data_IF_456276328596
#
_entry.id   IF_456276328596
#
_cell.length_a   1.000
_cell.length_b   1.000
_cell.length_c   1.000
_cell.angle_alpha   90.00
_cell.angle_beta   90.00
_cell.angle_gamma   90.00
#
_symmetry.space_group_name_H-M   'P 1'
#
loop_
_entity.id
_entity.type
_entity.pdbx_description
1 polymer ?
#
# COMPACT_ATOMS: atom_id res chain seq x y z
N UNK A 1 16.06 9.23 17.43
CA UNK A 1 14.38 10.21 17.48
C UNK A 1 13.76 9.17 18.80
N UNK A 2 12.85 10.00 19.85
CA UNK A 2 12.05 9.56 21.00
C UNK A 2 10.69 9.11 20.20
N UNK A 3 10.19 8.17 20.86
CA UNK A 3 8.28 8.79 21.18
C UNK A 3 8.18 9.39 20.95
N UNK A 4 6.84 10.01 20.37
CA UNK A 4 6.43 11.91 20.14
C UNK A 4 6.47 11.79 21.73
N UNK A 5 6.93 12.86 22.59
CA UNK A 5 6.60 13.19 24.02
C UNK A 5 5.20 14.00 23.76
N UNK A 6 5.19 15.30 22.55
CA UNK A 6 4.00 16.36 22.29
C UNK A 6 2.31 15.29 22.21
N UNK A 7 1.48 15.79 22.93
CA UNK A 7 0.14 15.09 22.89
C UNK A 7 -0.27 15.10 21.48
N UNK A 8 -0.32 16.18 20.74
CA UNK A 8 -0.58 16.10 19.43
C UNK A 8 -0.22 15.37 18.43
N UNK A 9 1.18 14.67 18.70
CA UNK A 9 2.08 14.07 17.64
C UNK A 9 1.81 12.53 18.07
N UNK A 10 1.43 12.00 19.56
CA UNK A 10 1.06 11.27 19.90
C UNK A 10 -0.66 10.67 19.31
N UNK A 11 -1.29 11.98 19.45
CA UNK A 11 -2.94 11.32 18.93
C UNK A 11 -2.70 11.31 17.63
N UNK A 12 -2.45 11.59 16.71
CA UNK A 12 -2.29 11.59 15.75
C UNK A 12 -1.86 10.07 15.47
N UNK A 13 -0.99 10.01 15.52
CA UNK A 13 0.23 8.92 15.25
C UNK A 13 -0.24 7.68 16.21
N UNK A 14 -1.55 7.80 17.29
CA UNK A 14 -2.12 6.40 17.54
C UNK A 14 -3.37 6.31 16.89
N UNK A 15 -3.88 7.46 16.70
CA UNK A 15 -5.22 7.29 15.60
C UNK A 15 -4.84 6.67 14.07
N UNK A 16 -3.98 7.09 13.51
CA UNK A 16 -3.51 6.58 12.25
C UNK A 16 -3.10 5.18 12.20
N UNK A 17 -2.10 4.57 13.60
CA UNK A 17 -1.94 3.51 13.71
C UNK A 17 -3.47 2.49 13.72
N UNK A 18 -4.25 3.19 14.55
CA UNK A 18 -5.37 2.59 15.24
C UNK A 18 -6.47 2.11 13.45
N UNK A 19 -6.51 2.94 12.52
CA UNK A 19 -6.99 3.03 11.83
C UNK A 19 -6.38 1.84 10.62
N UNK A 20 -5.17 1.94 10.65
CA UNK A 20 -4.46 1.49 9.47
C UNK A 20 -4.42 -0.11 10.05
N UNK A 21 -4.39 -0.36 11.28
CA UNK A 21 -4.21 -1.69 12.19
C UNK A 21 -5.65 -2.59 12.08
N UNK A 22 -6.41 -1.63 12.65
CA UNK A 22 -8.45 -1.70 12.48
C UNK A 22 -8.49 -2.54 11.40
N UNK A 23 -8.28 -1.32 9.97
CA UNK A 23 -8.68 -1.48 8.46
C UNK A 23 -8.35 -3.28 8.28
N UNK A 24 -7.22 -3.36 8.31
CA UNK A 24 -6.16 -3.75 7.56
C UNK A 24 -6.91 -5.95 8.59
N UNK A 25 -7.02 -5.74 10.21
CA UNK A 25 -7.57 -6.80 10.28
C UNK A 25 -8.86 -7.28 9.37
N UNK A 26 -9.88 -6.00 9.82
CA UNK A 26 -11.20 -6.75 9.24
C UNK A 26 -11.11 -7.03 8.03
N UNK A 27 -10.35 -6.10 7.03
CA UNK A 27 -9.89 -6.63 5.32
C UNK A 27 -9.29 -8.56 5.29
N UNK A 28 -8.82 -8.37 6.57
CA UNK A 28 -7.99 -9.64 6.21
C UNK A 28 -9.08 -10.87 6.66
N UNK A 29 -10.19 -10.67 7.76
CA UNK A 29 -11.12 -11.72 8.09
C UNK A 29 -11.82 -11.38 7.13
N UNK A 30 -12.45 -10.16 5.77
CA UNK A 30 -12.82 -10.58 4.74
C UNK A 30 -12.29 -11.61 4.11
N UNK A 31 -11.24 -11.44 3.21
CA UNK A 31 -10.08 -12.07 2.58
C UNK A 31 -10.14 -13.17 3.01
N UNK A 32 -10.15 -13.50 4.18
CA UNK A 32 -10.06 -15.24 4.56
C UNK A 32 -11.48 -15.82 4.17
N UNK A 33 -12.17 -15.60 4.83
CA UNK A 33 -13.91 -16.04 4.60
C UNK A 33 -14.48 -15.73 3.24
N UNK A 34 -13.53 -15.24 2.17
CA UNK A 34 -13.78 -15.08 0.50
C UNK A 34 -12.65 -15.65 0.09
N UNK A 35 -11.98 -16.65 1.11
CA UNK A 35 -10.87 -17.39 0.02
C UNK A 35 -10.80 -18.26 -0.29
N UNK A 36 -11.06 -18.74 -1.47
CA UNK A 36 -10.88 -20.02 -2.18
C UNK A 36 -9.36 -21.21 -1.98
N UNK A 37 -9.86 -22.32 -1.46
CA UNK A 37 -8.75 -22.78 -1.49
C UNK A 37 -7.08 -23.04 -2.19
N UNK A 38 -7.61 -22.64 -3.54
CA UNK A 38 -6.95 -22.97 -4.86
C UNK A 38 -6.19 -22.01 -5.13
N UNK A 39 -6.48 -20.50 -4.97
CA UNK A 39 -6.40 -19.59 -5.39
C UNK A 39 -5.08 -18.71 -4.87
N UNK A 40 -3.88 -19.04 -5.12
CA UNK A 40 -2.32 -18.40 -4.92
C UNK A 40 -3.02 -17.16 -4.12
N UNK A 41 -3.27 -16.18 -5.45
CA UNK A 41 -3.57 -14.55 -5.41
C UNK A 41 -4.59 -14.02 -3.37
N UNK A 42 -5.32 -15.41 -3.32
CA UNK A 42 -6.12 -14.72 -2.39
C UNK A 42 -5.46 -15.03 -0.59
N UNK A 43 -4.61 -16.28 -0.80
CA UNK A 43 -3.42 -16.14 0.18
C UNK A 43 -2.25 -15.39 0.53
N UNK A 44 -1.87 -14.56 -1.00
CA UNK A 44 -0.77 -13.29 -0.92
C UNK A 44 -1.55 -12.50 -0.32
N UNK A 45 -3.02 -11.73 -0.35
CA UNK A 45 -3.45 -10.57 0.09
C UNK A 45 -3.66 -10.34 1.55
N UNK A 46 -3.99 -12.33 1.71
CA UNK A 46 -4.23 -12.39 3.24
C UNK A 46 -3.06 -12.48 3.71
N UNK A 47 -1.55 -12.40 3.09
CA UNK A 47 -0.54 -12.63 4.26
C UNK A 47 -0.05 -10.93 3.84
N UNK A 48 -0.24 -9.75 2.97
CA UNK A 48 0.31 -9.04 3.02
C UNK A 48 -0.72 -8.25 4.07
N UNK A 49 -2.22 -8.49 4.59
CA UNK A 49 -2.49 -7.52 5.40
C UNK A 49 -2.36 -8.21 7.27
N UNK A 50 -1.81 -9.32 7.08
CA UNK A 50 -1.26 -9.94 8.19
C UNK A 50 0.08 -8.92 9.13
N UNK A 51 0.73 -8.95 7.60
CA UNK A 51 2.27 -8.60 7.57
C UNK A 51 2.56 -7.12 7.65
N UNK A 52 1.26 -6.34 6.91
CA UNK A 52 1.04 -4.42 7.66
C UNK A 52 0.37 -4.44 8.79
N UNK A 53 -0.19 -5.25 9.52
CA UNK A 53 -0.89 -5.10 10.88
C UNK A 53 -0.04 -5.58 11.77
N UNK A 54 1.48 -5.89 11.85
CA UNK A 54 2.94 -6.23 12.67
C UNK A 54 3.04 -4.67 12.81
N UNK A 55 2.77 -3.95 11.68
CA UNK A 55 3.76 -2.10 12.35
C UNK A 55 2.32 -1.00 12.93
N UNK A 56 1.48 -1.96 12.95
CA UNK A 56 0.24 -1.11 13.57
C UNK A 56 0.65 -1.04 15.13
N UNK A 57 0.94 -1.42 15.90
CA UNK A 57 1.33 -1.45 17.71
C UNK A 57 2.28 -0.87 18.00
N UNK A 58 3.36 -0.31 17.18
CA UNK A 58 4.67 -0.02 18.09
C UNK A 58 4.65 1.46 18.97
N UNK A 59 3.38 2.22 18.91
CA UNK A 59 3.19 3.19 19.74
C UNK A 59 2.99 3.00 20.86
N UNK A 60 2.45 1.99 21.80
CA UNK A 60 2.47 0.85 22.95
C UNK A 60 3.62 0.88 23.48
N UNK A 61 4.96 0.60 22.84
CA UNK A 61 6.22 0.71 23.48
C UNK A 61 6.73 1.94 24.22
N UNK A 62 7.47 1.65 24.73
CA UNK A 62 8.30 3.09 25.67
C UNK A 62 9.74 2.58 25.35
N UNK A 63 10.61 3.45 25.40
CA UNK A 63 12.27 3.37 25.46
C UNK A 63 12.76 2.58 26.14
N UNK A 64 13.41 1.58 26.20
CA UNK A 64 14.28 1.37 24.96
C UNK A 64 14.02 0.40 24.01
N UNK A 65 12.87 -0.48 24.25
CA UNK A 65 12.25 -1.55 23.48
C UNK A 65 11.36 -1.08 22.17
N UNK A 66 11.02 0.50 22.17
CA UNK A 66 10.16 1.26 21.48
C UNK A 66 11.35 1.32 20.04
N UNK A 67 12.74 1.27 20.18
CA UNK A 67 13.43 1.80 19.04
C UNK A 67 13.57 0.32 17.89
N UNK A 68 13.81 -0.94 19.19
CA UNK A 68 13.85 -2.01 18.38
C UNK A 68 12.50 -2.65 17.67
N UNK A 69 11.10 -2.34 18.86
CA UNK A 69 10.04 -3.23 18.03
C UNK A 69 9.65 -2.10 17.22
N UNK A 70 10.03 -0.81 16.91
CA UNK A 70 9.81 -0.15 15.82
C UNK A 70 10.42 -0.75 14.24
N UNK A 71 11.95 -0.90 14.43
CA UNK A 71 12.42 -1.05 13.56
C UNK A 71 12.22 -2.18 13.07
N UNK A 72 12.11 -3.96 13.98
CA UNK A 72 11.77 -4.98 13.76
C UNK A 72 10.45 -4.50 12.74
N UNK A 73 9.10 -4.49 13.43
CA UNK A 73 7.87 -4.20 12.89
C UNK A 73 8.18 -3.48 11.34
N UNK A 74 8.78 -2.64 10.69
CA UNK A 74 9.35 -2.05 9.56
C UNK A 74 9.91 -3.06 8.73
N UNK A 75 10.21 -4.01 9.25
CA UNK A 75 10.42 -5.24 8.52
C UNK A 75 9.53 -6.03 7.79
N UNK A 76 8.27 -6.63 8.61
CA UNK A 76 7.22 -6.75 7.85
C UNK A 76 6.43 -5.89 7.43
N UNK A 77 5.79 -4.80 7.63
CA UNK A 77 5.74 -3.34 6.44
C UNK A 77 5.77 -3.45 5.11
N UNK A 78 7.43 -3.00 5.09
CA UNK A 78 8.87 -3.33 3.76
C UNK A 78 8.21 -4.52 3.09
N UNK A 79 8.47 -5.79 3.86
CA UNK A 79 7.44 -7.24 3.25
C UNK A 79 6.75 -6.90 2.49
N UNK A 80 4.99 -6.18 3.75
CA UNK A 80 3.45 -6.20 2.84
C UNK A 80 3.63 -5.08 1.23
N UNK A 81 4.46 -4.23 1.67
CA UNK A 81 4.86 -3.24 0.26
C UNK A 81 5.28 -3.74 -1.00
N UNK A 82 6.41 -4.85 -0.83
CA UNK A 82 6.56 -5.50 -1.87
C UNK A 82 5.57 -6.75 -2.23
N UNK A 83 5.39 -7.27 -1.22
CA UNK A 83 4.06 -8.09 -1.56
C UNK A 83 2.73 -7.66 -2.39
N UNK A 84 2.29 -6.88 -1.92
CA UNK A 84 1.21 -5.72 -2.93
C UNK A 84 1.99 -5.67 -4.26
N UNK A 85 3.19 -4.89 -3.87
CA UNK A 85 3.37 -4.65 -5.79
C UNK A 85 3.38 -5.72 -6.66
N UNK A 86 3.58 -7.08 -5.73
CA UNK A 86 3.57 -8.62 -6.52
C UNK A 86 2.09 -8.64 -6.63
N UNK A 87 1.13 -8.34 -5.46
CA UNK A 87 -0.14 -8.56 -5.61
C UNK A 87 -0.45 -8.18 -6.82
N UNK A 88 -0.31 -6.58 -7.17
CA UNK A 88 -1.05 -5.74 -7.78
C UNK A 88 -0.22 -6.44 -9.25
N UNK A 89 0.56 -6.99 -9.74
CA UNK A 89 1.46 -7.14 -10.73
C UNK A 89 0.59 -8.73 -11.27
N UNK A 90 0.11 -9.57 -10.29
CA UNK A 90 -0.52 -10.87 -10.72
C UNK A 90 -2.11 -10.37 -11.03
N UNK A 91 -2.71 -9.02 -10.59
CA UNK A 91 -3.66 -8.44 -11.05
C UNK A 91 -4.23 -7.93 -12.46
N UNK A 92 -2.95 -7.43 -12.58
CA UNK A 92 -2.73 -6.82 -13.68
C UNK A 92 -2.36 -7.92 -15.34
N UNK A 93 -1.62 -8.62 -14.55
CA UNK A 93 -1.02 -9.35 -15.79
C UNK A 93 -1.73 -10.05 -16.69
N UNK A 94 -3.08 -10.39 -16.90
CA UNK A 94 -3.52 -10.78 -17.86
C UNK A 94 -4.06 -10.16 -18.82
N UNK A 95 -3.82 -8.59 -18.65
CA UNK A 95 -3.63 -6.92 -19.58
C UNK A 95 -2.18 -6.87 -20.18
N UNK A 96 -0.87 -7.41 -19.26
CA UNK A 96 -0.21 -7.19 -19.86
C UNK A 96 0.96 -8.06 -21.25
N UNK A 97 1.70 -7.76 -22.00
CA UNK A 97 2.25 -8.20 -22.86
C UNK A 97 3.50 -9.14 -22.05
N UNK A 98 3.92 -10.23 -22.36
CA UNK A 98 5.36 -10.63 -21.63
C UNK A 98 6.10 -9.86 -21.61
N UNK A 99 6.73 -9.04 -22.63
CA UNK A 99 8.00 -8.17 -22.43
C UNK A 99 7.37 -7.37 -21.27
N UNK A 100 6.39 -6.58 -21.05
CA UNK A 100 5.67 -5.89 -20.12
C UNK A 100 5.77 -5.59 -18.64
N UNK A 101 5.11 -7.55 -18.52
CA UNK A 101 4.92 -8.26 -17.38
C UNK A 101 6.88 -8.72 -17.00
N UNK A 102 7.13 -8.84 -17.67
CA UNK A 102 8.86 -8.93 -17.01
C UNK A 102 9.39 -7.66 -16.92
N UNK A 103 9.65 -6.96 -17.67
CA UNK A 103 9.49 -5.61 -17.09
C UNK A 103 9.17 -5.13 -15.72
N UNK A 104 8.21 -4.83 -15.73
CA UNK A 104 6.70 -4.64 -14.55
C UNK A 104 7.64 -5.59 -12.81
N UNK A 105 7.82 -6.86 -13.43
CA UNK A 105 8.42 -7.82 -11.84
C UNK A 105 9.58 -7.54 -11.90
N UNK A 106 10.64 -7.42 -12.75
CA UNK A 106 11.98 -7.40 -13.06
C UNK A 106 12.15 -6.10 -11.76
N UNK A 107 11.43 -4.72 -12.48
CA UNK A 107 11.58 -3.64 -11.37
C UNK A 107 11.25 -3.73 -9.75
N UNK A 108 10.34 -4.60 -10.01
CA UNK A 108 10.02 -5.04 -8.37
C UNK A 108 10.81 -6.02 -7.74
N UNK A 109 11.96 -6.33 -8.29
CA UNK A 109 13.13 -7.10 -8.16
C UNK A 109 14.48 -5.92 -7.56
N UNK A 110 14.29 -4.82 -8.81
CA UNK A 110 15.55 -4.31 -8.29
C UNK A 110 15.27 -3.66 -7.24
N UNK A 111 14.26 -3.44 -6.59
CA UNK A 111 14.02 -2.26 -5.76
C UNK A 111 14.38 -3.07 -4.57
N UNK A 112 14.97 -4.36 -4.07
CA UNK A 112 14.66 -4.99 -2.93
C UNK A 112 15.73 -4.57 -2.19
N UNK A 113 17.14 -4.53 -3.07
CA UNK A 113 18.44 -3.52 -2.26
C UNK A 113 18.22 -2.03 -1.40
N UNK A 114 17.14 -1.33 -2.48
CA UNK A 114 16.72 -0.19 -1.40
C UNK A 114 15.89 -0.39 -0.12
N UNK A 115 15.36 -1.59 -0.29
CA UNK A 115 14.07 -1.88 0.66
C UNK A 115 15.65 -2.78 2.17
N UNK A 116 16.23 -3.29 1.85
CA UNK A 116 17.40 -3.45 2.98
C UNK A 116 18.24 -2.27 3.42
N UNK A 117 18.84 -1.35 2.44
CA UNK A 117 19.06 0.23 2.86
C UNK A 117 18.18 0.68 3.86
N UNK A 118 17.13 1.36 3.25
CA UNK A 118 15.86 1.70 4.30
C UNK A 118 16.11 0.21 5.59
N UNK A 119 16.13 -0.54 6.19
CA UNK A 119 15.91 -1.07 7.05
C UNK A 119 16.87 -0.80 8.14
N UNK A 120 18.19 -1.10 7.23
CA UNK A 120 19.44 -0.78 8.14
C UNK A 120 19.64 0.31 8.28
N UNK A 121 19.20 1.78 7.44
CA UNK A 121 19.24 3.07 7.94
C UNK A 121 18.49 3.26 9.34
N UNK A 122 17.04 2.77 8.80
CA UNK A 122 15.80 2.85 10.32
C UNK A 122 16.71 2.01 11.58
N UNK A 123 17.37 1.14 11.56
CA UNK A 123 17.57 0.66 12.64
C UNK A 123 19.13 1.78 13.18
N UNK A 124 19.70 2.03 12.43
CA UNK A 124 20.78 3.15 12.34
C UNK A 124 20.50 4.24 13.01
N UNK A 125 19.33 5.04 12.76
CA UNK A 125 18.52 6.19 13.21
C UNK A 125 18.06 5.64 14.65
N UNK A 126 17.32 4.99 15.02
CA UNK A 126 16.78 4.69 16.10
C UNK A 126 17.67 4.09 16.99
N UNK A 127 18.58 4.06 16.55
CA UNK A 127 19.57 3.71 17.65
C UNK A 127 20.61 4.87 17.88
N UNK A 128 20.91 5.82 17.01
CA UNK A 128 21.25 7.13 17.41
C UNK A 128 22.57 6.98 16.71
N UNK A 129 22.84 6.08 15.75
CA UNK A 129 23.67 5.93 15.41
C UNK A 129 24.64 6.74 13.63
N UNK A 130 23.34 7.20 12.98
CA UNK A 130 23.56 7.64 12.28
C UNK A 130 22.23 8.62 11.78
N UNK A 131 22.26 9.31 10.76
CA UNK A 131 21.51 10.30 9.71
C UNK A 131 20.67 9.41 8.19
N UNK A 132 21.23 8.49 8.07
CA UNK A 132 21.44 8.05 6.95
C UNK A 132 19.76 8.21 6.12
N UNK A 133 18.75 7.42 7.25
CA UNK A 133 17.53 7.46 7.16
C UNK A 133 16.82 8.54 6.63
N UNK A 134 17.38 10.00 7.08
CA UNK A 134 17.04 11.19 6.57
C UNK A 134 16.77 11.58 4.95
N UNK A 135 18.15 11.10 4.60
CA UNK A 135 18.58 11.24 3.40
C UNK A 135 18.13 10.07 2.52
N UNK A 136 17.49 8.86 2.52
CA UNK A 136 17.02 8.41 1.82
C UNK A 136 15.31 8.33 1.69
N UNK A 137 15.13 8.58 3.25
CA UNK A 137 13.43 8.63 3.14
C UNK A 137 12.55 9.58 2.18
N UNK A 138 13.32 10.70 1.68
CA UNK A 138 12.51 11.21 0.53
C UNK A 138 12.63 10.53 -1.18
N UNK A 139 13.42 9.10 -1.01
CA UNK A 139 13.29 8.06 -2.69
C UNK A 139 12.20 7.31 -1.82
N UNK A 140 11.40 7.62 -0.49
CA UNK A 140 10.76 6.03 -0.50
C UNK A 140 9.51 5.87 -1.49
N UNK A 141 9.31 7.08 -1.53
CA UNK A 141 7.61 7.25 -2.62
C UNK A 141 8.36 6.58 -3.72
N UNK A 142 9.64 7.05 -4.41
CA UNK A 142 10.10 6.30 -5.92
C UNK A 142 10.28 4.88 -5.78
N UNK A 143 10.57 3.96 -4.44
CA UNK A 143 10.80 3.03 -4.51
C UNK A 143 9.64 2.35 -4.01
N UNK A 144 8.22 2.74 -3.86
CA UNK A 144 7.28 1.94 -3.42
C UNK A 144 6.40 2.18 -4.23
N UNK A 145 6.28 3.27 -5.07
CA UNK A 145 4.61 3.62 -5.84
C UNK A 145 4.61 3.51 -6.90
N UNK A 146 5.48 3.45 -7.66
CA UNK A 146 5.33 3.54 -9.07
C UNK A 146 4.55 2.39 -9.71
N UNK A 147 4.70 1.11 -9.44
CA UNK A 147 3.71 0.13 -9.82
C UNK A 147 2.37 -0.10 -9.55
N UNK A 148 2.10 0.81 -8.54
CA UNK A 148 0.88 1.02 -8.38
C UNK A 148 0.00 1.88 -9.05
N UNK A 149 0.68 3.15 -9.04
CA UNK A 149 0.48 4.21 -10.40
C UNK A 149 0.07 3.70 -11.61
N UNK A 150 1.35 2.73 -12.23
CA UNK A 150 0.77 2.19 -13.60
C UNK A 150 -0.05 1.30 -13.41
N UNK A 151 -0.42 0.49 -12.54
CA UNK A 151 -1.87 -0.62 -12.28
C UNK A 151 -2.68 0.13 -12.65
N UNK A 152 -2.91 1.35 -11.58
CA UNK A 152 -4.09 2.22 -11.78
C UNK A 152 -4.51 2.83 -12.96
N UNK A 153 -3.64 3.32 -14.01
CA UNK A 153 -3.50 3.93 -14.82
C UNK A 153 -4.01 2.87 -16.03
N UNK A 154 -3.52 1.47 -15.98
CA UNK A 154 -3.76 0.61 -17.04
C UNK A 154 -5.10 -0.04 -16.76
N UNK A 155 -5.46 -0.07 -15.20
CA UNK A 155 -7.01 -0.65 -15.52
C UNK A 155 -8.22 -0.08 -16.54
N UNK A 156 -7.63 1.62 -16.09
CA UNK A 156 -8.17 2.41 -16.45
C UNK A 156 -8.67 2.38 -17.89
N UNK A 157 -7.38 2.66 -18.43
CA UNK A 157 -6.73 2.49 -19.93
C UNK A 157 -7.76 1.27 -20.32
N UNK A 158 -7.77 0.42 -20.06
CA UNK A 158 -7.97 -0.90 -20.31
C UNK A 158 -9.61 -1.10 -20.29
N UNK A 159 -10.42 -0.46 -19.17
CA UNK A 159 -12.05 -0.48 -18.81
C UNK A 159 -12.32 0.01 -20.53
N UNK A 160 -11.57 1.56 -20.54
CA UNK A 160 -12.14 2.17 -21.58
C UNK A 160 -11.46 2.01 -22.98
N UNK A 161 -10.85 1.37 -22.94
CA UNK A 161 -10.21 1.34 -24.49
C UNK A 161 -10.44 -0.70 -24.76
N UNK A 162 -10.61 -1.27 -23.93
CA UNK A 162 -11.04 -3.11 -24.79
C UNK A 162 -12.03 -3.35 -24.27
N UNK A 163 -12.97 -2.69 -23.12
CA UNK A 163 -14.42 -3.30 -22.50
C UNK A 163 -15.33 -2.18 -23.10
N UNK A 164 -15.18 -0.71 -23.94
CA UNK A 164 -15.97 0.52 -24.00
C UNK A 164 -17.10 0.43 -23.23
N UNK A 165 -16.77 0.10 -21.73
CA UNK A 165 -17.81 0.55 -20.86
C UNK A 165 -17.61 2.25 -20.47
N UNK A 166 -18.45 3.09 -19.91
CA UNK A 166 -18.43 4.31 -19.37
C UNK A 166 -18.43 3.90 -18.11
N UNK A 167 -17.36 4.55 -17.42
CA UNK A 167 -17.55 4.69 -15.94
C UNK A 167 -18.69 4.44 -15.23
N UNK A 168 -19.33 5.94 -15.22
CA UNK A 168 -20.55 5.43 -14.61
C UNK A 168 -21.63 4.22 -14.65
N UNK A 169 -21.67 3.71 -16.24
CA UNK A 169 -21.69 2.67 -16.82
C UNK A 169 -21.55 1.36 -15.96
N UNK A 170 -20.22 1.30 -15.85
CA UNK A 170 -19.37 0.30 -15.03
C UNK A 170 -19.87 0.50 -13.55
N UNK A 171 -19.73 1.56 -13.14
CA UNK A 171 -20.70 1.83 -11.57
C UNK A 171 -21.82 1.10 -11.25
N UNK A 172 -22.79 1.75 -12.48
CA UNK A 172 -24.49 1.48 -11.94
C UNK A 172 -24.30 -0.40 -12.04
N UNK A 173 -23.84 -1.19 -13.05
CA UNK A 173 -23.86 -2.75 -13.32
C UNK A 173 -23.03 -3.19 -12.12
N UNK A 174 -21.90 -2.75 -11.84
CA UNK A 174 -21.36 -3.15 -10.37
C UNK A 174 -20.69 -1.88 -9.50
N UNK A 175 -21.59 -1.79 -8.29
CA UNK A 175 -20.98 -0.81 -7.61
C UNK A 175 -20.28 -1.34 -6.85
N UNK A 176 -19.17 -2.16 -7.05
CA UNK A 176 -18.16 -3.23 -6.40
C UNK A 176 -16.90 -2.52 -7.07
N UNK A 177 -16.65 -2.64 -8.17
CA UNK A 177 -16.23 -1.56 -9.03
C UNK A 177 -16.11 -0.33 -8.86
N UNK A 178 -16.94 0.16 -8.47
CA UNK A 178 -16.96 1.89 -8.48
C UNK A 178 -16.13 2.05 -7.11
N UNK A 179 -16.50 0.91 -6.25
CA UNK A 179 -15.73 1.62 -4.79
C UNK A 179 -14.67 1.21 -4.82
N UNK A 180 -13.61 0.29 -6.10
CA UNK A 180 -12.31 -0.55 -6.16
C UNK A 180 -11.79 1.27 -6.94
N UNK A 181 -12.24 1.55 -8.02
CA UNK A 181 -12.04 2.90 -8.59
C UNK A 181 -11.75 3.78 -8.22
N UNK A 182 -12.69 4.06 -7.37
CA UNK A 182 -12.64 5.23 -5.78
C UNK A 182 -11.37 5.26 -5.31
N UNK A 183 -11.38 3.67 -4.73
CA UNK A 183 -10.24 3.89 -3.84
C UNK A 183 -9.12 3.53 -4.19
N UNK A 184 -8.73 3.25 -5.66
CA UNK A 184 -7.53 3.76 -6.64
C UNK A 184 -6.89 5.04 -5.94
N UNK A 185 -8.27 6.12 -6.97
CA UNK A 185 -8.07 7.29 -7.16
C UNK A 185 -7.69 7.91 -5.85
N UNK A 186 -8.23 7.88 -4.55
CA UNK A 186 -7.97 7.83 -3.06
C UNK A 186 -6.54 7.92 -2.44
N UNK A 187 -6.18 6.18 -2.93
CA UNK A 187 -5.24 5.97 -2.40
C UNK A 187 -3.71 6.87 -3.49
N UNK A 188 -3.82 7.26 -4.40
CA UNK A 188 -3.19 7.59 -5.37
C UNK A 188 -3.10 9.42 -4.90
N UNK A 189 -4.34 9.92 -4.39
CA UNK A 189 -4.31 11.31 -4.01
C UNK A 189 -3.42 10.95 -2.16
N UNK A 190 -3.54 10.11 -1.95
CA UNK A 190 -2.65 10.49 -0.41
C UNK A 190 -1.21 9.92 -0.57
N UNK A 191 -1.14 9.31 -1.57
CA UNK A 191 0.46 8.89 -2.20
C UNK A 191 1.45 10.59 -2.29
N UNK A 192 0.16 11.33 -3.03
CA UNK A 192 0.71 12.90 -3.40
C UNK A 192 1.02 13.60 -2.60
N UNK A 193 -0.23 13.91 -1.36
CA UNK A 193 -0.01 14.38 -0.30
C UNK A 193 1.06 13.73 0.51
N UNK A 194 1.47 12.38 0.74
CA UNK A 194 2.58 12.12 1.30
C UNK A 194 3.90 12.99 0.78
N UNK A 195 4.34 12.20 -0.47
CA UNK A 195 5.18 12.94 -0.83
C UNK A 195 5.20 14.71 -0.85
N UNK A 196 4.54 15.61 -0.75
CA UNK A 196 4.59 17.08 -0.58
C UNK A 196 4.59 16.92 0.93
N UNK A 197 4.14 16.26 2.08
CA UNK A 197 4.68 16.68 3.50
C UNK A 197 6.13 15.88 3.52
N UNK A 198 6.88 14.93 2.82
CA UNK A 198 8.03 14.19 3.32
C UNK A 198 9.10 15.52 2.59
N UNK A 199 8.55 16.25 1.56
CA UNK A 199 9.68 16.60 0.59
C UNK A 199 9.04 18.71 1.25
N UNK A 200 8.66 18.80 2.51
CA UNK A 200 8.49 19.72 2.56
C UNK A 200 7.93 21.31 1.83
N UNK A 201 7.29 20.47 0.89
CA UNK A 201 6.69 21.45 -0.07
C UNK A 201 5.50 22.07 0.28
N UNK A 202 5.10 21.27 1.68
CA UNK A 202 3.82 21.93 1.81
C UNK A 202 4.32 22.75 3.31
N UNK A 203 3.57 24.02 3.87
CA UNK A 203 4.23 25.00 4.56
C UNK A 203 4.30 24.39 5.78
N UNK A 204 4.88 24.69 6.99
CA UNK A 204 5.08 23.78 7.97
C UNK A 204 3.70 23.96 8.45
N UNK A 205 2.88 22.72 7.88
CA UNK A 205 1.72 22.11 8.53
C UNK A 205 2.15 21.27 10.09
N UNK A 206 1.77 21.41 11.24
CA UNK A 206 2.21 21.51 12.43
C UNK A 206 2.10 20.11 12.77
N UNK A 207 2.40 19.40 11.71
CA UNK A 207 2.75 18.00 11.52
C UNK A 207 4.26 17.80 12.34
N UNK A 208 4.41 17.17 13.07
CA UNK A 208 6.21 16.73 13.55
C UNK A 208 7.19 16.39 12.23
N UNK A 209 7.99 16.44 12.39
CA UNK A 209 8.92 15.43 11.11
C UNK A 209 9.17 14.23 11.88
N UNK A 210 8.13 13.08 10.70
CA UNK A 210 8.12 11.85 10.76
C UNK A 210 7.23 11.28 10.94
N UNK A 211 6.02 12.00 11.75
CA UNK A 211 4.33 12.05 11.75
C UNK A 211 3.39 12.09 10.66
N UNK A 212 3.64 11.20 9.66
CA UNK A 212 2.95 11.23 8.63
C UNK A 212 1.71 10.25 8.70
N UNK A 213 0.34 10.38 8.23
CA UNK A 213 -0.80 9.34 8.35
C UNK A 213 -1.15 9.08 7.23
N UNK A 214 -0.62 10.15 6.22
CA UNK A 214 -0.98 9.88 4.63
C UNK A 214 -0.28 8.89 3.85
N UNK A 215 0.76 8.53 3.95
CA UNK A 215 1.02 6.79 3.76
C UNK A 215 0.08 5.75 4.16
N UNK A 216 -0.37 5.67 5.73
CA UNK A 216 -0.92 4.72 6.45
C UNK A 216 -2.19 5.05 5.73
N UNK A 217 -2.60 5.93 4.93
CA UNK A 217 -4.03 6.28 4.59
C UNK A 217 -4.58 5.32 3.08
N UNK A 218 -2.78 5.86 2.06
CA UNK A 218 -2.80 5.48 1.20
C UNK A 218 -2.41 4.01 0.86
N UNK A 219 -1.84 3.43 1.96
CA UNK A 219 -1.97 1.94 2.24
C UNK A 219 -3.19 0.84 2.04
N UNK A 220 -3.99 1.32 3.21
CA UNK A 220 -5.21 0.91 3.64
C UNK A 220 -5.69 0.84 2.39
N UNK A 221 -5.80 2.03 1.49
CA UNK A 221 -6.92 2.17 0.13
C UNK A 221 -6.50 0.92 -0.42
N UNK A 222 -5.23 1.18 -0.63
CA UNK A 222 -4.54 0.50 -1.73
C UNK A 222 -5.24 -1.10 -1.48
N UNK A 223 -4.37 -1.59 -0.24
CA UNK A 223 -5.04 -3.22 0.18
C UNK A 223 -6.73 -3.25 0.26
N UNK A 224 -7.65 -2.27 0.31
CA UNK A 224 -8.98 -2.39 0.23
C UNK A 224 -9.38 -2.69 -0.87
N UNK A 225 -8.71 -2.25 -2.39
CA UNK A 225 -8.64 -2.29 -3.36
C UNK A 225 -8.23 -4.30 -3.82
N UNK A 226 -7.71 -4.42 -3.29
CA UNK A 226 -7.05 -5.74 -3.38
C UNK A 226 -8.26 -6.89 -2.52
N UNK A 227 -8.79 -6.23 -1.31
CA UNK A 227 -9.97 -7.02 -0.91
C UNK A 227 -11.21 -7.09 -2.16
N UNK A 228 -11.32 -5.77 -2.25
CA UNK A 228 -12.54 -5.92 -2.65
C UNK A 228 -12.83 -6.78 -4.47
N UNK A 229 -11.50 -6.89 -5.42
CA UNK A 229 -11.84 -7.61 -6.05
C UNK A 229 -10.50 -8.90 -5.79
N UNK A 230 -10.30 -9.89 -5.34
CA UNK A 230 -9.85 -10.77 -5.21
C UNK A 230 -9.28 -11.41 -6.41
N UNK A 231 -10.14 -11.59 -6.95
CA UNK A 231 -9.39 -12.33 -8.45
C UNK A 231 -8.83 -11.52 -9.73
N UNK A 232 -7.85 -11.76 -10.24
CA UNK A 232 -7.63 -11.05 -11.44
C UNK A 232 -8.62 -9.80 -12.33
N UNK A 233 -8.42 -8.75 -12.75
CA UNK A 233 -8.92 -7.68 -13.11
C UNK A 233 -9.86 -7.95 -14.49
N UNK A 234 -9.02 -9.07 -15.30
CA UNK A 234 -9.83 -9.67 -16.78
C UNK A 234 -10.79 -10.66 -16.12
N UNK A 235 -10.55 -11.43 -15.51
CA UNK A 235 -11.68 -12.41 -15.32
C UNK A 235 -12.78 -11.44 -14.51
N UNK A 236 -12.96 -10.94 -13.56
CA UNK A 236 -13.47 -9.64 -13.40
C UNK A 236 -14.30 -9.01 -14.33
N UNK A 237 -13.54 -8.56 -14.71
CA UNK A 237 -14.46 -7.45 -16.11
C UNK A 237 -14.92 -8.43 -17.31
N UNK A 238 -14.52 -9.73 -17.99
CA UNK A 238 -15.47 -10.37 -18.20
C UNK A 238 -16.65 -11.19 -18.11
N UNK A 239 -16.46 -11.24 -16.77
CA UNK A 239 -17.96 -11.76 -16.50
C UNK A 239 -18.92 -10.89 -16.48
N UNK A 240 -18.88 -9.66 -16.11
CA UNK A 240 -19.35 -8.24 -16.33
C UNK A 240 -19.87 -8.00 -18.04
N UNK A 241 -18.60 -8.07 -18.88
CA UNK A 241 -19.15 -8.27 -20.36
C UNK A 241 -20.31 -9.18 -20.96
N UNK A 242 -20.23 -10.39 -19.58
CA UNK A 242 -20.86 -11.70 -20.26
C UNK A 242 -22.31 -11.08 -19.62
N UNK A 243 -22.48 -10.76 -18.52
CA UNK A 243 -23.55 -10.34 -17.96
C UNK A 243 -24.50 -8.96 -18.83
N UNK A 244 -24.01 -8.22 -19.81
CA UNK A 244 -24.10 -7.31 -20.64
C UNK A 244 -24.94 -7.90 -22.09
N UNK A 245 -24.32 -8.87 -22.63
CA UNK A 245 -24.59 -9.65 -23.69
C UNK A 245 -25.69 -10.65 -23.30
#
# INVERSE_FOLDING_TARGET
VAKPHDASGLTIEAWAQGYMCGSLIIMACVAFANMRRHVLLHKLIVLELLLGTLHGTFIFTNPPVYNWYLSATAIFLNASWSLHNVIAWIKNKPFLGKKASLFYIGTVILVQPYWLLEIVANFLYFSGKSRLFTTTRPYEALFRDPWWIFTTWNLFWNIKSRYEFGYLELVRVSPRFGVLMASMILSICFIIVDILAVTHALPESGLPDGINPFWKLSFVFKCLTDMIVLDDFKTALDRLKEYKL
#
